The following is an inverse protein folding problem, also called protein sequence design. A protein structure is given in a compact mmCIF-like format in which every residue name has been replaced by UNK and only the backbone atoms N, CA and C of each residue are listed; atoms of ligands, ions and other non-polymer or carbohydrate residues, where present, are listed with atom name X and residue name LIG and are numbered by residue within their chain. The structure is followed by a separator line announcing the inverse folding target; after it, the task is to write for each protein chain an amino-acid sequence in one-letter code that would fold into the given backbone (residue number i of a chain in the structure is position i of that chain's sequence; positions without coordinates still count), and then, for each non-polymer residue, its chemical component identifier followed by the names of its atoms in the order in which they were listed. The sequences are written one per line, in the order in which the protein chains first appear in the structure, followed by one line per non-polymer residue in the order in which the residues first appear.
data_IF_679965201820
#
_entry.id   IF_679965201820
#
_cell.length_a   1.000
_cell.length_b   1.000
_cell.length_c   1.000
_cell.angle_alpha   90.00
_cell.angle_beta   90.00
_cell.angle_gamma   90.00
#
_symmetry.space_group_name_H-M   'P 1'
#
loop_
_entity.id
_entity.type
_entity.pdbx_description
1 polymer ?
#
# COMPACT_ATOMS: atom_id res chain seq x y z
N UNK A 1 -28.10 -1.59 14.86
CA UNK A 1 -27.50 -0.44 13.70
C UNK A 1 -25.83 -0.22 13.46
N UNK A 2 -25.22 -0.60 14.65
CA UNK A 2 -23.80 -0.67 14.50
C UNK A 2 -22.68 -2.04 14.12
N UNK A 3 -23.74 -3.00 13.50
CA UNK A 3 -23.12 -4.12 12.79
C UNK A 3 -23.05 -3.76 11.74
N UNK A 4 -23.88 -3.08 10.68
CA UNK A 4 -23.63 -2.38 9.26
C UNK A 4 -22.15 -1.24 9.25
N UNK A 5 -22.04 -0.59 10.43
CA UNK A 5 -21.43 0.22 10.28
C UNK A 5 -20.02 -0.28 10.28
N UNK A 6 -20.09 -1.07 11.22
CA UNK A 6 -18.76 -2.10 11.49
C UNK A 6 -18.12 -2.71 10.58
N UNK A 7 -18.93 -3.48 9.72
CA UNK A 7 -18.66 -4.67 8.16
C UNK A 7 -18.28 -3.38 7.06
N UNK A 8 -19.01 -2.24 7.20
CA UNK A 8 -18.69 -1.27 6.35
C UNK A 8 -17.16 -0.45 6.59
N UNK A 9 -16.75 -0.64 7.68
CA UNK A 9 -15.26 0.14 8.04
C UNK A 9 -14.59 -1.03 7.99
N UNK A 10 -14.87 -2.22 8.29
CA UNK A 10 -13.23 -3.55 8.29
C UNK A 10 -13.73 -3.83 6.41
N UNK A 11 -14.78 -3.67 5.59
CA UNK A 11 -14.26 -3.77 4.14
C UNK A 11 -13.18 -2.90 3.13
N UNK A 12 -13.73 -1.25 4.23
CA UNK A 12 -13.06 0.14 3.87
C UNK A 12 -11.35 -0.28 4.24
N UNK A 13 -11.30 -1.03 5.14
CA UNK A 13 -10.02 -1.06 5.62
C UNK A 13 -9.19 -1.87 4.80
N UNK A 14 -9.87 -3.29 5.09
CA UNK A 14 -9.65 -4.17 3.82
C UNK A 14 -9.25 -3.71 1.99
N UNK A 15 -10.17 -2.43 2.25
CA UNK A 15 -9.52 -2.16 0.63
C UNK A 15 -8.41 -1.14 0.04
N UNK A 16 -7.99 -0.24 1.53
CA UNK A 16 -7.09 0.28 1.45
C UNK A 16 -6.04 -0.55 2.22
N UNK A 17 -5.81 -1.41 3.02
CA UNK A 17 -4.81 -2.30 3.15
C UNK A 17 -4.23 -2.88 1.46
N UNK A 18 -5.75 -3.62 0.78
CA UNK A 18 -5.15 -4.41 -0.32
C UNK A 18 -4.42 -3.15 -1.93
N UNK A 19 -4.89 -1.83 -1.68
CA UNK A 19 -4.10 -1.00 -2.78
C UNK A 19 -2.57 -0.88 -2.16
N UNK A 20 -2.56 -0.67 -0.31
CA UNK A 20 -1.22 -0.23 -0.11
C UNK A 20 -0.36 -1.75 -0.55
N UNK A 21 -0.65 -3.07 -0.31
CA UNK A 21 0.27 -4.33 -1.57
C UNK A 21 0.18 -3.93 -2.69
N UNK A 22 -1.17 -3.48 -3.47
CA UNK A 22 -0.77 -3.58 -4.81
C UNK A 22 -0.06 -2.62 -5.15
N UNK A 23 0.34 -1.26 -4.63
CA UNK A 23 0.99 -0.11 -4.47
C UNK A 23 2.84 -0.57 -4.55
N UNK A 24 2.99 -1.36 -3.16
CA UNK A 24 4.13 -1.92 -2.47
C UNK A 24 4.59 -3.15 -3.97
N UNK A 25 3.76 -3.84 -4.31
CA UNK A 25 4.34 -5.06 -5.12
C UNK A 25 4.61 -4.25 -6.24
N UNK A 26 3.22 -3.46 -7.14
CA UNK A 26 3.57 -3.06 -8.81
C UNK A 26 4.56 -2.17 -8.68
N UNK A 27 4.16 -1.23 -7.93
CA UNK A 27 5.26 0.41 -7.56
C UNK A 27 7.00 0.45 -7.31
N UNK A 28 6.90 -0.84 -6.32
CA UNK A 28 7.91 -0.87 -5.30
C UNK A 28 8.67 -2.09 -5.86
N UNK A 29 8.13 -3.60 -5.91
CA UNK A 29 8.69 -4.47 -6.10
C UNK A 29 8.96 -5.15 -7.72
N UNK A 30 8.33 -4.72 -8.40
CA UNK A 30 8.69 -4.95 -9.86
C UNK A 30 9.18 -4.10 -10.50
N UNK A 31 9.46 -3.22 -10.15
CA UNK A 31 10.67 -2.24 -11.10
C UNK A 31 12.09 -2.43 -10.41
N UNK A 32 11.73 -2.94 -8.71
CA UNK A 32 13.24 -3.38 -8.31
C UNK A 32 13.80 -5.06 -8.97
N UNK A 33 13.02 -5.71 -9.41
CA UNK A 33 13.27 -7.01 -9.88
C UNK A 33 13.77 -6.37 -11.58
N UNK A 34 12.92 -5.79 -12.08
CA UNK A 34 13.31 -5.40 -13.13
C UNK A 34 14.41 -4.51 -13.56
N UNK A 35 14.95 -3.71 -12.58
CA UNK A 35 16.27 -3.18 -12.83
C UNK A 35 17.15 -4.08 -12.30
N UNK A 36 17.51 -4.94 -11.87
CA UNK A 36 18.51 -6.33 -11.39
C UNK A 36 18.54 -6.91 -13.34
N UNK A 37 17.99 -6.77 -13.88
CA UNK A 37 18.06 -7.75 -15.01
C UNK A 37 18.04 -6.97 -16.26
N UNK A 38 18.20 -5.25 -15.96
CA UNK A 38 18.16 -4.37 -17.09
C UNK A 38 19.91 -4.10 -17.20
N UNK A 39 20.27 -4.36 -18.21
CA UNK A 39 21.74 -3.88 -19.03
C UNK A 39 22.48 -2.47 -18.67
N UNK A 40 21.17 -1.60 -18.01
CA UNK A 40 21.65 -0.07 -17.85
C UNK A 40 21.62 -0.14 -16.05
N UNK A 41 20.93 -1.08 -15.51
CA UNK A 41 21.32 -1.33 -14.07
C UNK A 41 19.79 -0.08 -13.38
N UNK A 42 20.21 0.06 -12.63
CA UNK A 42 19.14 0.66 -11.63
C UNK A 42 19.05 1.72 -11.58
N UNK A 43 18.30 2.85 -12.31
CA UNK A 43 18.53 4.51 -12.27
C UNK A 43 17.87 5.47 -11.18
N UNK A 44 18.30 5.66 -10.61
CA UNK A 44 18.27 6.72 -9.68
C UNK A 44 16.36 7.18 -9.70
N UNK A 45 16.03 7.43 -10.49
CA UNK A 45 14.44 7.85 -11.06
C UNK A 45 13.70 6.44 -10.53
N UNK A 46 14.18 5.50 -11.07
CA UNK A 46 13.40 4.04 -10.32
C UNK A 46 13.61 3.85 -9.08
N UNK A 47 14.46 4.20 -8.61
CA UNK A 47 15.19 4.13 -6.88
C UNK A 47 14.03 4.79 -6.18
N UNK A 48 13.99 6.45 -6.58
CA UNK A 48 13.21 7.39 -6.02
C UNK A 48 11.40 6.79 -6.15
N UNK A 49 11.32 6.49 -7.23
CA UNK A 49 9.85 5.69 -7.18
C UNK A 49 9.49 4.49 -6.65
N UNK A 50 10.34 3.59 -6.45
CA UNK A 50 10.14 2.50 -5.30
C UNK A 50 10.18 3.29 -3.70
N UNK A 51 10.89 3.99 -3.65
CA UNK A 51 10.97 4.74 -2.56
C UNK A 51 9.71 4.90 -1.85
N UNK A 52 8.93 5.99 -2.83
CA UNK A 52 7.81 6.60 -3.15
C UNK A 52 6.57 5.93 -2.75
N UNK A 53 6.96 4.57 -3.62
CA UNK A 53 5.21 3.46 -3.50
C UNK A 53 6.30 3.01 -2.21
N UNK A 54 7.02 2.53 -1.52
CA UNK A 54 6.91 2.11 -0.39
C UNK A 54 6.51 2.95 1.02
N UNK A 55 6.58 4.70 0.69
CA UNK A 55 6.10 5.42 1.91
C UNK A 55 4.98 5.30 1.68
N UNK A 56 3.73 5.40 0.32
CA UNK A 56 2.52 5.87 -0.19
C UNK A 56 2.24 4.36 0.63
N UNK A 57 2.43 3.07 0.53
CA UNK A 57 1.95 2.03 0.68
C UNK A 57 1.81 1.89 2.11
N UNK A 58 3.09 2.03 2.90
CA UNK A 58 3.11 2.59 4.69
C UNK A 58 2.01 3.45 4.95
N UNK A 59 2.08 4.34 4.45
CA UNK A 59 0.86 5.84 4.65
C UNK A 59 -1.02 4.84 4.58
N UNK A 60 -0.92 4.36 3.68
CA UNK A 60 -1.99 3.67 2.96
C UNK A 60 -2.28 2.57 4.31
N UNK A 61 -1.16 1.62 4.75
CA UNK A 61 -1.64 0.89 5.92
C UNK A 61 -1.81 1.52 7.13
N UNK A 62 -1.34 2.36 7.35
CA UNK A 62 -1.44 3.42 8.84
C UNK A 62 -2.90 4.07 8.65
N UNK A 63 -3.23 4.13 7.40
CA UNK A 63 -4.63 4.72 7.59
C UNK A 63 -5.75 3.81 7.48
N UNK A 64 -5.54 3.29 6.81
CA UNK A 64 -6.32 1.51 6.93
C UNK A 64 -6.66 1.09 8.56
N UNK A 65 -5.12 1.04 9.57
CA UNK A 65 -5.35 0.96 10.59
C UNK A 65 -6.12 1.83 11.62
N UNK A 66 -5.89 3.15 11.09
CA UNK A 66 -6.78 3.91 11.83
C UNK A 66 -8.12 3.96 11.77
N UNK A 67 -8.50 3.53 10.34
CA UNK A 67 -9.88 3.63 9.79
C UNK A 67 -10.26 2.39 11.10
N UNK A 68 -10.16 1.47 11.37
CA UNK A 68 -10.41 0.23 12.04
C UNK A 68 -10.18 0.56 13.51
N UNK A 69 -9.87 1.88 13.93
CA UNK A 69 -9.93 2.10 15.47
C UNK A 69 -11.07 3.03 15.94
N UNK A 70 -11.68 3.31 14.82
CA UNK A 70 -13.47 4.00 14.89
C UNK A 70 -14.51 2.93 14.67
N UNK A 71 -14.18 1.90 14.97
CA UNK A 71 -14.77 0.39 15.42
C UNK A 71 -16.03 0.85 16.59
N UNK A 72 -17.18 1.21 16.59
CA UNK A 72 -17.70 1.26 17.97
C UNK A 72 -18.48 0.06 18.12
N UNK A 73 -18.62 -0.26 19.59
CA UNK A 73 -18.82 -1.26 20.58
C UNK A 73 -20.56 -1.87 20.54
#
# INVERSE_FOLDING_TARGET
MTLIHNERIKLLATYFNGIGIAVFAVGGFAPAISSIYSPNGPTPALMFISFVCILASFALHYAASNILRRLEP
#
